data_IF_201203259633
#
_entry.id   IF_201203259633
#
_cell.length_a   1.000
_cell.length_b   1.000
_cell.length_c   1.000
_cell.angle_alpha   90.00
_cell.angle_beta   90.00
_cell.angle_gamma   90.00
#
_symmetry.space_group_name_H-M   'P 1'
#
loop_
_entity.id
_entity.type
_entity.pdbx_description
1 polymer ?
#
# COMPACT_ATOMS: atom_id res chain seq x y z
N UNK A 1 -53.76 60.43 36.03
CA UNK A 1 -53.12 59.06 36.25
C UNK A 1 -53.53 57.87 35.70
N UNK A 2 -54.92 57.70 35.11
CA UNK A 2 -55.07 56.63 33.91
C UNK A 2 -54.33 56.77 32.80
N UNK A 3 -54.70 57.47 32.12
CA UNK A 3 -53.82 57.77 30.70
C UNK A 3 -52.24 57.43 30.72
N UNK A 4 -51.77 58.08 31.78
CA UNK A 4 -50.13 57.52 32.07
C UNK A 4 -49.51 55.94 32.36
N UNK A 5 -50.45 55.86 32.96
CA UNK A 5 -49.88 53.83 32.82
C UNK A 5 -50.66 53.21 31.31
N UNK A 6 -51.14 53.48 31.19
CA UNK A 6 -51.38 52.90 29.62
C UNK A 6 -50.48 53.45 28.91
N UNK A 7 -49.60 54.34 28.84
CA UNK A 7 -48.72 55.05 27.74
C UNK A 7 -47.60 53.84 28.47
N UNK A 8 -47.43 54.00 29.56
CA UNK A 8 -46.28 53.21 29.79
C UNK A 8 -46.30 51.63 29.79
N UNK A 9 -47.64 50.87 30.02
CA UNK A 9 -47.48 49.71 29.23
C UNK A 9 -47.78 49.30 27.26
N UNK A 10 -48.17 50.70 26.82
CA UNK A 10 -47.73 50.40 25.48
C UNK A 10 -45.78 50.66 25.04
N UNK A 11 -45.59 51.56 26.26
CA UNK A 11 -44.10 51.19 26.10
C UNK A 11 -43.26 50.13 26.24
N UNK A 12 -43.59 49.42 27.21
CA UNK A 12 -43.39 48.46 27.68
C UNK A 12 -43.35 47.34 27.23
N UNK A 13 -44.55 47.01 25.96
CA UNK A 13 -44.97 46.27 25.25
C UNK A 13 -44.29 46.43 23.69
N UNK A 14 -43.97 47.83 23.59
CA UNK A 14 -42.91 47.75 22.07
C UNK A 14 -41.58 47.45 22.19
N UNK A 15 -41.28 48.02 23.58
CA UNK A 15 -39.75 47.23 23.65
C UNK A 15 -39.61 46.01 23.70
N UNK A 16 -40.70 45.24 24.38
CA UNK A 16 -40.51 43.70 24.75
C UNK A 16 -40.72 43.55 23.23
N UNK A 17 -41.49 43.74 22.39
CA UNK A 17 -41.48 43.33 21.03
C UNK A 17 -40.46 43.91 19.79
N UNK A 18 -39.31 44.88 20.75
CA UNK A 18 -38.45 45.09 19.22
C UNK A 18 -37.39 44.32 20.28
N UNK A 19 -37.39 43.60 21.43
CA UNK A 19 -36.05 43.30 21.98
C UNK A 19 -36.34 41.45 21.63
N UNK A 20 -37.35 40.81 21.54
CA UNK A 20 -37.79 39.61 21.00
C UNK A 20 -36.96 39.87 19.16
N UNK A 21 -36.96 40.71 18.75
CA UNK A 21 -36.70 40.87 17.20
C UNK A 21 -35.41 40.26 17.05
N UNK A 22 -34.32 41.25 18.35
CA UNK A 22 -32.81 41.49 18.53
C UNK A 22 -32.18 40.13 18.36
N UNK A 23 -32.59 39.01 19.32
CA UNK A 23 -32.24 37.70 19.44
C UNK A 23 -32.21 37.27 18.74
N UNK A 24 -30.27 37.62 17.93
CA UNK A 24 -30.59 36.35 16.81
C UNK A 24 -30.75 35.02 17.30
N UNK A 25 -31.54 34.62 15.91
CA UNK A 25 -32.19 33.01 15.81
C UNK A 25 -31.00 32.61 15.39
N UNK A 26 -29.72 31.90 16.03
CA UNK A 26 -28.79 31.36 15.79
C UNK A 26 -28.81 30.06 16.25
N UNK A 27 -29.82 28.89 15.70
CA UNK A 27 -30.08 28.12 15.58
C UNK A 27 -30.28 27.46 14.16
N UNK A 28 -29.85 28.48 12.80
CA UNK A 28 -30.60 27.84 11.70
C UNK A 28 -30.17 28.03 10.00
N UNK A 29 -28.73 27.79 10.14
CA UNK A 29 -27.75 27.41 9.33
C UNK A 29 -26.48 26.90 9.68
N UNK A 30 -26.34 26.02 10.04
CA UNK A 30 -24.92 25.07 10.04
C UNK A 30 -24.24 24.73 8.99
N UNK A 31 -24.46 25.24 7.65
CA UNK A 31 -23.85 25.19 6.48
C UNK A 31 -22.30 25.58 6.46
N UNK A 32 -22.17 26.45 7.22
CA UNK A 32 -20.51 27.17 7.54
C UNK A 32 -19.72 26.48 8.57
N UNK A 33 -19.15 25.77 8.11
CA UNK A 33 -17.96 24.71 9.24
C UNK A 33 -17.53 25.32 10.13
N UNK A 34 -17.95 25.04 11.41
CA UNK A 34 -17.50 24.95 12.72
C UNK A 34 -16.02 23.83 12.56
N UNK A 35 -14.96 24.95 12.68
CA UNK A 35 -13.35 24.05 13.19
C UNK A 35 -14.00 22.99 14.49
N UNK A 36 -13.84 21.46 14.81
CA UNK A 36 -14.03 20.78 15.56
C UNK A 36 -12.77 20.34 15.97
N UNK A 37 -12.48 20.82 17.22
CA UNK A 37 -10.91 20.83 18.35
C UNK A 37 -11.83 20.27 19.18
N UNK A 38 -10.79 18.85 19.71
CA UNK A 38 -11.13 18.21 20.85
C UNK A 38 -12.54 17.39 21.41
N UNK A 39 -13.08 16.81 20.38
CA UNK A 39 -14.14 15.89 20.40
C UNK A 39 -13.66 14.48 20.76
N UNK A 40 -14.14 14.51 21.87
CA UNK A 40 -13.95 12.94 22.48
C UNK A 40 -14.63 11.38 21.96
N UNK A 41 -16.00 11.78 20.98
CA UNK A 41 -16.68 11.26 20.43
C UNK A 41 -17.43 11.77 19.18
N UNK A 42 -17.23 11.74 18.25
CA UNK A 42 -17.83 12.25 17.38
C UNK A 42 -18.73 10.82 16.21
N UNK A 43 -20.13 10.87 16.54
CA UNK A 43 -21.30 10.00 15.71
C UNK A 43 -21.62 11.23 14.37
N UNK A 44 -20.98 10.81 12.95
CA UNK A 44 -21.26 11.43 11.68
C UNK A 44 -21.57 10.29 10.73
N UNK A 45 -22.02 10.59 9.38
CA UNK A 45 -22.72 9.91 8.58
C UNK A 45 -21.44 9.42 7.74
N UNK A 46 -21.19 10.54 6.81
CA UNK A 46 -20.16 10.04 6.22
C UNK A 46 -18.99 11.38 6.24
N UNK A 47 -17.62 10.74 6.18
CA UNK A 47 -16.59 11.55 6.48
C UNK A 47 -15.51 12.13 5.26
N UNK A 48 -15.40 13.16 4.61
CA UNK A 48 -14.86 13.40 3.77
C UNK A 48 -13.78 14.09 4.09
N UNK A 49 -12.82 13.26 3.64
CA UNK A 49 -11.23 14.21 4.46
C UNK A 49 -10.74 14.30 3.24
N UNK A 50 -9.96 15.77 2.59
CA UNK A 50 -9.05 15.94 1.91
C UNK A 50 -7.83 16.38 2.58
N UNK A 51 -6.79 15.62 1.54
CA UNK A 51 -5.65 15.25 2.68
C UNK A 51 -5.09 14.41 3.00
N UNK A 52 -4.11 14.39 4.03
CA UNK A 52 -3.41 13.54 4.78
C UNK A 52 -4.19 13.52 6.11
N UNK A 53 -5.61 12.52 6.29
CA UNK A 53 -5.78 12.16 7.32
C UNK A 53 -5.11 11.32 8.82
N UNK A 54 -4.86 12.12 9.83
CA UNK A 54 -4.47 11.92 11.27
C UNK A 54 -5.54 10.47 12.04
N UNK A 55 -6.52 10.11 10.95
CA UNK A 55 -7.27 9.22 11.77
C UNK A 55 -6.80 7.64 11.67
N UNK A 56 -6.54 7.38 13.15
CA UNK A 56 -6.06 6.14 13.27
C UNK A 56 -7.14 5.25 13.29
N UNK A 57 -7.28 4.72 11.84
CA UNK A 57 -8.51 3.50 10.79
C UNK A 57 -8.13 2.28 11.28
N UNK A 58 -8.98 1.54 12.29
CA UNK A 58 -8.43 0.08 11.70
C UNK A 58 -8.99 0.06 10.15
N UNK A 59 -7.79 -1.11 9.86
CA UNK A 59 -8.00 -1.67 8.49
C UNK A 59 -9.45 -2.11 8.29
N UNK A 60 -10.39 -2.83 9.40
CA UNK A 60 -11.35 -3.67 8.86
C UNK A 60 -12.51 -2.61 9.08
N UNK A 61 -12.29 -1.33 9.10
CA UNK A 61 -13.42 -0.52 8.94
C UNK A 61 -13.61 -0.01 7.28
N UNK A 62 -12.90 -0.23 6.58
CA UNK A 62 -12.60 -0.15 5.02
C UNK A 62 -13.53 -1.21 4.10
N UNK A 63 -14.36 -0.10 3.53
CA UNK A 63 -15.49 -0.93 2.65
C UNK A 63 -14.91 -0.80 1.30
N UNK A 64 -14.43 -0.25 0.92
CA UNK A 64 -13.76 -0.07 -0.50
C UNK A 64 -12.02 -0.34 -1.03
N UNK A 65 -12.04 -1.21 -0.80
CA UNK A 65 -10.72 -1.79 -1.22
C UNK A 65 -10.57 -2.30 -2.74
N UNK A 66 -9.22 -1.64 -3.00
CA UNK A 66 -8.87 -1.65 -4.37
C UNK A 66 -9.15 -2.69 -4.72
N UNK A 67 -9.27 -3.08 -6.64
CA UNK A 67 -9.88 -4.02 -7.58
C UNK A 67 -9.02 -5.07 -7.09
N UNK A 68 -9.31 -6.42 -6.73
CA UNK A 68 -8.21 -7.89 -7.06
C UNK A 68 -7.30 -7.89 -7.87
N UNK A 69 -6.17 -8.19 -7.97
CA UNK A 69 -5.31 -8.64 -8.89
C UNK A 69 -5.65 -10.10 -9.67
N UNK A 70 -5.64 -9.80 -11.05
CA UNK A 70 -5.64 -10.98 -12.03
C UNK A 70 -5.18 -12.03 -11.77
N UNK A 71 -5.77 -13.57 -11.89
CA UNK A 71 -5.54 -14.73 -12.20
C UNK A 71 -3.54 -14.38 -12.76
N UNK A 72 -2.69 -15.42 -11.83
CA UNK A 72 -1.42 -15.49 -12.36
C UNK A 72 -0.98 -13.97 -11.96
N UNK A 73 -1.14 -12.95 -11.41
CA UNK A 73 -0.36 -11.91 -10.91
C UNK A 73 -0.38 -12.16 -9.46
N UNK A 74 0.63 -10.97 -8.80
CA UNK A 74 0.81 -10.79 -7.62
C UNK A 74 0.94 -9.12 -6.94
N UNK A 75 0.52 -8.54 -6.42
CA UNK A 75 0.96 -7.14 -5.51
C UNK A 75 2.16 -7.09 -5.53
N UNK A 76 2.61 -6.02 -6.48
CA UNK A 76 3.80 -5.60 -6.26
C UNK A 76 3.95 -4.26 -5.37
N UNK A 77 3.37 -3.15 -5.25
CA UNK A 77 2.85 -1.91 -5.05
C UNK A 77 1.84 -1.66 -4.12
N UNK A 78 1.03 -1.39 -3.29
CA UNK A 78 0.35 -0.88 -2.49
C UNK A 78 0.20 0.70 -2.28
N UNK A 79 -0.07 1.32 -3.31
CA UNK A 79 -0.57 3.08 -3.18
C UNK A 79 -1.74 3.77 -3.35
N UNK A 80 -2.04 4.73 -4.26
CA UNK A 80 -3.05 5.13 -4.05
C UNK A 80 -3.67 4.13 -5.47
N UNK A 81 -3.09 3.96 -6.12
CA UNK A 81 -3.30 2.89 -7.48
C UNK A 81 -3.21 0.89 -6.73
N UNK A 82 -3.34 -0.34 -7.06
CA UNK A 82 -2.97 -1.30 -6.81
C UNK A 82 -2.27 -1.54 -7.80
N UNK A 83 -0.67 -2.11 -7.82
CA UNK A 83 0.03 -2.62 -8.95
C UNK A 83 0.45 -3.91 -8.84
N UNK A 84 0.11 -4.58 -9.97
CA UNK A 84 0.17 -6.24 -9.94
C UNK A 84 0.86 -6.97 -11.12
N UNK A 85 1.96 -7.51 -10.74
CA UNK A 85 2.95 -7.99 -11.64
C UNK A 85 3.17 -9.54 -11.30
N UNK A 86 2.97 -10.32 -12.75
CA UNK A 86 3.04 -11.34 -12.80
C UNK A 86 4.70 -11.69 -12.24
N UNK A 87 4.83 -13.33 -11.53
CA UNK A 87 5.97 -13.82 -11.25
C UNK A 87 6.71 -13.43 -12.14
N UNK A 88 7.67 -12.82 -11.69
CA UNK A 88 9.04 -13.04 -12.54
C UNK A 88 9.91 -14.75 -12.67
N UNK A 89 10.07 -15.59 -13.25
CA UNK A 89 10.73 -16.33 -12.72
C UNK A 89 12.18 -16.47 -12.58
N UNK A 90 12.23 -16.51 -11.29
CA UNK A 90 13.81 -16.20 -10.64
C UNK A 90 13.31 -17.15 -9.97
N UNK A 91 12.75 -17.91 -9.28
CA UNK A 91 12.27 -19.77 -9.08
C UNK A 91 13.33 -20.24 -10.25
N UNK A 92 14.33 -21.03 -9.91
CA UNK A 92 15.14 -22.26 -10.48
C UNK A 92 13.92 -23.25 -10.61
N UNK A 93 13.05 -23.29 -11.43
CA UNK A 93 11.94 -24.48 -11.22
C UNK A 93 13.22 -25.42 -12.40
N UNK A 94 13.04 -26.83 -11.66
CA UNK A 94 13.76 -27.77 -12.39
C UNK A 94 13.03 -28.06 -13.79
N UNK A 95 11.86 -27.38 -14.30
CA UNK A 95 11.52 -27.91 -16.00
C UNK A 95 11.80 -26.68 -16.43
N UNK A 96 12.28 -25.82 -15.99
CA UNK A 96 12.92 -24.11 -16.90
C UNK A 96 13.99 -23.64 -17.00
N UNK A 97 15.04 -24.59 -16.85
CA UNK A 97 16.69 -24.42 -17.60
C UNK A 97 16.72 -24.01 -18.65
N UNK A 98 16.90 -22.54 -18.61
CA UNK A 98 16.65 -21.90 -20.25
C UNK A 98 17.83 -22.71 -21.12
N UNK A 99 17.57 -23.05 -22.26
CA UNK A 99 18.55 -23.50 -22.93
C UNK A 99 20.04 -22.85 -23.16
N UNK A 100 21.10 -23.24 -22.71
CA UNK A 100 22.25 -22.30 -23.12
C UNK A 100 23.41 -22.81 -21.92
N UNK A 101 24.76 -22.20 -22.26
CA UNK A 101 25.68 -22.55 -21.31
C UNK A 101 25.67 -21.87 -20.34
N UNK A 102 25.71 -22.44 -19.14
CA UNK A 102 25.80 -22.46 -17.71
C UNK A 102 27.56 -22.47 -17.16
N UNK A 103 27.82 -21.41 -16.25
CA UNK A 103 29.11 -21.28 -15.50
C UNK A 103 28.96 -21.07 -14.23
N UNK A 104 29.37 -21.82 -13.50
CA UNK A 104 29.18 -21.67 -12.07
C UNK A 104 31.13 -21.43 -11.56
N UNK A 105 31.06 -20.40 -11.17
CA UNK A 105 32.04 -20.01 -10.71
C UNK A 105 33.13 -19.68 -11.96
N UNK A 106 32.80 -19.26 -13.03
CA UNK A 106 33.37 -19.02 -14.55
C UNK A 106 33.89 -20.05 -14.97
N UNK A 107 35.45 -20.34 -14.14
CA UNK A 107 36.00 -21.95 -14.55
C UNK A 107 35.76 -22.82 -13.64
N UNK A 108 35.10 -22.89 -12.33
CA UNK A 108 34.88 -24.23 -11.66
C UNK A 108 34.63 -25.28 -12.28
N UNK A 109 33.00 -24.58 -12.69
CA UNK A 109 32.19 -25.70 -13.65
C UNK A 109 31.96 -24.93 -14.85
N UNK A 110 31.44 -25.39 -16.38
CA UNK A 110 31.58 -24.78 -17.25
C UNK A 110 30.29 -25.84 -17.97
N UNK A 111 29.66 -25.68 -18.20
CA UNK A 111 28.80 -26.34 -19.14
C UNK A 111 27.98 -25.60 -20.43
N UNK A 112 29.35 -26.40 -21.45
CA UNK A 112 29.10 -25.85 -22.97
C UNK A 112 27.51 -26.87 -24.07
N UNK A 113 26.42 -25.96 -23.79
CA UNK A 113 25.57 -26.71 -24.49
C UNK A 113 25.76 -26.58 -26.02
N UNK A 114 26.32 -25.83 -26.60
CA UNK A 114 26.43 -25.61 -27.90
C UNK A 114 27.24 -26.83 -28.62
N UNK A 115 27.81 -27.32 -27.55
CA UNK A 115 29.01 -28.70 -28.40
C UNK A 115 28.97 -29.67 -27.44
N UNK A 116 27.90 -29.92 -26.92
CA UNK A 116 27.71 -31.45 -25.67
C UNK A 116 29.01 -31.52 -24.74
N UNK A 117 29.51 -30.30 -23.99
CA UNK A 117 30.67 -30.35 -23.47
C UNK A 117 30.95 -29.81 -21.99
N UNK A 118 31.36 -30.13 -20.98
CA UNK A 118 31.60 -30.54 -19.73
C UNK A 118 33.12 -30.11 -19.37
N UNK A 119 33.18 -28.65 -18.67
CA UNK A 119 34.74 -28.22 -18.09
C UNK A 119 34.71 -28.02 -16.62
N UNK A 120 35.79 -28.51 -16.08
CA UNK A 120 36.01 -28.71 -14.67
C UNK A 120 37.39 -28.10 -14.60
N UNK A 121 37.35 -27.16 -13.77
CA UNK A 121 38.81 -25.78 -14.23
C UNK A 121 39.28 -25.21 -15.53
N UNK A 122 38.03 -25.24 -16.25
CA UNK A 122 38.17 -24.43 -17.65
C UNK A 122 36.70 -23.84 -18.18
N UNK A 123 36.60 -22.91 -18.87
CA UNK A 123 35.73 -22.48 -19.27
C UNK A 123 35.60 -22.84 -20.96
N UNK A 124 36.84 -23.13 -21.60
CA UNK A 124 36.73 -23.47 -22.77
C UNK A 124 37.04 -25.14 -23.19
N UNK A 125 35.97 -26.14 -23.16
CA UNK A 125 36.20 -27.44 -23.00
C UNK A 125 36.19 -27.68 -24.42
N UNK A 126 37.31 -28.56 -24.83
CA UNK A 126 38.03 -29.19 -25.90
C UNK A 126 37.16 -30.04 -26.40
N UNK A 127 36.83 -31.04 -25.03
CA UNK A 127 36.55 -32.70 -25.37
C UNK A 127 35.07 -32.80 -24.58
N UNK A 128 34.43 -33.79 -24.26
CA UNK A 128 33.24 -34.06 -23.50
C UNK A 128 33.10 -33.52 -21.88
N UNK A 129 34.65 -34.28 -21.59
CA UNK A 129 34.68 -33.60 -20.52
C UNK A 129 36.04 -33.37 -20.93
N UNK A 130 36.52 -31.81 -20.16
CA UNK A 130 37.68 -31.20 -20.11
C UNK A 130 38.02 -31.04 -18.61
N UNK A 131 38.86 -31.33 -18.27
CA UNK A 131 39.56 -31.11 -16.54
C UNK A 131 40.93 -30.41 -16.93
N UNK A 132 41.13 -28.89 -15.88
CA UNK A 132 42.11 -28.71 -15.83
C UNK A 132 42.45 -28.37 -14.73
N UNK A 133 43.74 -29.40 -13.95
CA UNK A 133 43.87 -28.82 -12.51
C UNK A 133 45.08 -29.90 -12.23
N UNK A 134 45.00 -30.77 -10.72
CA UNK A 134 45.33 -31.62 -9.88
C UNK A 134 44.33 -32.85 -9.36
N UNK A 135 44.61 -33.97 -9.94
CA UNK A 135 43.79 -34.78 -9.99
C UNK A 135 44.61 -35.68 -8.48
N UNK A 136 43.67 -35.97 -7.53
CA UNK A 136 44.01 -36.86 -6.43
C UNK A 136 43.58 -38.28 -6.58
N UNK A 137 44.28 -39.22 -6.53
CA UNK A 137 43.69 -40.62 -6.71
C UNK A 137 43.87 -41.20 -5.54
N UNK A 138 42.62 -41.11 -5.10
CA UNK A 138 43.11 -42.28 -3.34
C UNK A 138 42.58 -43.70 -4.01
N UNK A 139 43.46 -44.73 -3.94
CA UNK A 139 43.15 -45.99 -4.07
C UNK A 139 42.45 -46.19 -2.91
N UNK A 140 41.21 -47.52 -2.43
CA UNK A 140 40.85 -47.87 -1.43
C UNK A 140 41.54 -48.56 -0.98
N UNK A 141 41.78 -48.45 0.41
CA UNK A 141 42.35 -48.81 1.41
C UNK A 141 42.27 -50.33 1.56
N UNK A 142 43.05 -51.27 1.08
CA UNK A 142 43.11 -52.69 0.99
C UNK A 142 43.24 -53.39 2.64
N UNK A 143 41.95 -53.33 3.42
CA UNK A 143 41.96 -53.20 4.32
C UNK A 143 42.59 -55.05 4.63
#
# INVERSE_FOLDING_TARGET
MRKLIVVLVMIIMVLGFTMAAIIPKDDWDLKNFYNIYNVKNMTVGTINVTGDSILNLNWTFLKNYPAACPAGTFLTQLDDSVTCTAPVADDVDPGDFPAGNYSFDTSTLFIDSSNDRIGIGTSNPYSGLHYQGDILYLTPNAG
#
